data_IF_932619231341
#
_entry.id   IF_932619231341
#
_cell.length_a   1.000
_cell.length_b   1.000
_cell.length_c   1.000
_cell.angle_alpha   90.00
_cell.angle_beta   90.00
_cell.angle_gamma   90.00
#
_symmetry.space_group_name_H-M   'P 1'
#
loop_
_entity.id
_entity.type
_entity.pdbx_description
1 polymer ?
#
# COMPACT_ATOMS: atom_id res chain seq x y z
N UNK A 1 -13.59 3.30 6.92
CA UNK A 1 -13.10 2.51 7.69
C UNK A 1 -11.35 2.21 7.55
N UNK A 2 -10.30 1.47 8.70
CA UNK A 2 -9.63 1.81 8.04
C UNK A 2 -8.76 0.00 8.23
N UNK A 3 -8.08 -0.58 7.05
CA UNK A 3 -7.40 -1.84 6.82
C UNK A 3 -5.82 -1.44 7.60
N UNK A 4 -5.13 -2.76 8.04
CA UNK A 4 -4.56 -2.85 8.44
C UNK A 4 -3.44 -3.48 7.43
N UNK A 5 -2.34 -3.03 7.15
CA UNK A 5 -1.76 -3.74 5.62
C UNK A 5 -0.31 -4.44 6.54
N UNK A 6 -0.63 -4.89 7.73
CA UNK A 6 0.85 -5.87 8.53
C UNK A 6 0.23 -6.95 7.94
N UNK A 7 1.38 -7.54 7.51
CA UNK A 7 0.95 -9.01 6.84
C UNK A 7 0.74 -10.11 8.19
N UNK A 8 1.26 -10.01 9.13
CA UNK A 8 1.27 -10.96 10.61
C UNK A 8 -0.37 -10.55 11.48
N UNK A 9 -0.96 -9.45 10.59
CA UNK A 9 -2.12 -9.02 11.33
C UNK A 9 -3.48 -10.49 11.45
N UNK A 10 -4.03 -10.46 12.58
CA UNK A 10 -4.75 -11.80 12.60
C UNK A 10 -6.64 -10.93 12.02
N UNK A 11 -6.48 -10.11 12.15
CA UNK A 11 -7.82 -9.24 11.57
C UNK A 11 -7.50 -7.77 11.22
N UNK A 12 -7.14 -7.94 9.65
CA UNK A 12 -6.87 -6.45 9.20
C UNK A 12 -8.26 -5.33 9.26
N UNK A 13 -9.39 -6.19 8.92
CA UNK A 13 -10.40 -4.94 9.04
C UNK A 13 -11.44 -5.43 10.11
N UNK A 14 -10.53 -5.06 11.24
CA UNK A 14 -10.95 -4.91 12.85
C UNK A 14 -11.97 -4.00 12.87
N UNK A 15 -13.30 -3.94 13.00
CA UNK A 15 -14.07 -3.00 13.73
C UNK A 15 -13.81 -1.53 13.86
N UNK A 16 -12.81 -1.66 15.40
CA UNK A 16 -12.08 -1.02 15.82
C UNK A 16 -11.15 -0.27 15.31
N UNK A 17 -10.78 -0.44 13.92
CA UNK A 17 -9.64 0.41 13.53
C UNK A 17 -10.24 1.81 13.26
N UNK A 18 -11.27 1.98 12.93
CA UNK A 18 -12.24 3.09 12.36
C UNK A 18 -11.48 4.23 13.64
N UNK A 19 -10.72 5.56 12.82
CA UNK A 19 -10.38 6.77 13.58
C UNK A 19 -8.97 6.65 14.08
N UNK A 20 -8.55 5.26 14.28
CA UNK A 20 -7.40 5.10 15.32
C UNK A 20 -6.09 5.01 14.25
N UNK A 21 -4.90 5.61 15.34
CA UNK A 21 -3.73 5.68 14.53
C UNK A 21 -2.47 3.97 14.65
N UNK A 22 -3.36 3.30 15.28
CA UNK A 22 -3.42 1.84 15.19
C UNK A 22 -3.83 0.70 15.07
N UNK A 23 -3.72 -0.18 14.52
CA UNK A 23 -4.82 -1.11 14.50
C UNK A 23 -5.19 -2.08 16.04
N UNK A 24 -6.24 -2.05 16.52
CA UNK A 24 -6.88 -3.17 16.93
C UNK A 24 -6.24 -4.27 17.52
N UNK A 25 -6.07 -4.68 16.50
CA UNK A 25 -5.60 -6.88 16.28
C UNK A 25 -4.16 -6.66 16.97
N UNK A 26 -3.40 -5.50 16.51
CA UNK A 26 -2.08 -5.72 16.17
C UNK A 26 -0.86 -4.94 16.41
N UNK A 27 -1.68 -3.83 17.00
CA UNK A 27 -0.71 -2.89 17.10
C UNK A 27 0.06 -1.90 16.38
N UNK A 28 -0.17 -2.40 15.02
CA UNK A 28 1.03 -2.05 13.82
C UNK A 28 0.33 -0.24 13.54
N UNK A 29 0.83 0.83 13.27
CA UNK A 29 0.28 2.07 12.44
C UNK A 29 -0.91 1.50 11.75
N UNK A 30 -1.90 2.47 11.31
CA UNK A 30 -2.64 2.44 10.48
C UNK A 30 -2.59 4.13 9.06
N UNK A 31 -1.60 4.30 9.50
CA UNK A 31 -1.46 5.65 8.63
C UNK A 31 0.15 5.30 8.25
N UNK A 32 0.21 5.14 6.93
CA UNK A 32 1.77 5.09 6.73
C UNK A 32 2.27 6.87 5.95
N UNK A 33 4.12 6.95 6.37
CA UNK A 33 4.41 7.86 6.70
C UNK A 33 3.59 9.29 7.04
N UNK A 34 2.22 9.53 8.20
CA UNK A 34 1.36 10.16 8.72
C UNK A 34 0.31 10.81 7.84
N UNK A 35 0.60 10.13 6.44
CA UNK A 35 -0.12 10.85 5.07
C UNK A 35 -1.34 9.81 4.59
N UNK A 36 -0.93 8.15 4.21
CA UNK A 36 -1.37 7.59 3.96
C UNK A 36 -2.69 6.54 4.60
N UNK A 37 -4.02 6.71 4.61
CA UNK A 37 -4.80 5.95 5.36
C UNK A 37 -5.28 4.67 4.42
N UNK A 38 -4.56 3.15 4.50
CA UNK A 38 -5.45 2.40 4.08
C UNK A 38 -6.85 2.37 4.51
N UNK A 39 -8.08 1.81 3.42
CA UNK A 39 -9.21 1.82 3.55
C UNK A 39 -9.87 0.36 3.76
N UNK A 40 -8.88 -0.19 2.25
CA UNK A 40 -9.35 -1.83 2.01
C UNK A 40 -8.13 -2.37 0.76
N UNK A 41 -8.58 -3.33 0.42
CA UNK A 41 -7.82 -4.51 0.04
C UNK A 41 -8.46 -4.01 -1.31
N UNK A 42 -7.86 -4.33 -2.35
CA UNK A 42 -8.46 -4.24 -3.85
C UNK A 42 -7.73 -5.61 -4.32
N UNK A 43 -6.45 -5.89 -4.59
CA UNK A 43 -6.28 -7.19 -5.22
C UNK A 43 -4.86 -7.41 -4.51
N UNK A 44 -4.88 -9.00 -4.38
CA UNK A 44 -4.06 -9.51 -3.94
C UNK A 44 -3.27 -10.63 -4.57
N UNK A 45 -3.81 -10.52 -5.99
CA UNK A 45 -3.70 -11.49 -6.78
C UNK A 45 -2.49 -11.24 -7.92
N UNK A 46 -1.71 -10.18 -7.74
CA UNK A 46 -0.18 -9.84 -8.86
C UNK A 46 0.71 -10.21 -8.04
N UNK A 47 1.29 -10.70 -8.98
CA UNK A 47 2.48 -11.55 -9.20
C UNK A 47 3.71 -10.96 -8.06
N UNK A 48 4.30 -9.71 -8.40
CA UNK A 48 5.24 -8.95 -7.26
C UNK A 48 4.29 -8.43 -6.05
N UNK A 49 3.16 -7.39 -5.97
CA UNK A 49 2.63 -6.95 -5.15
C UNK A 49 1.03 -6.92 -4.74
N UNK A 50 0.44 -6.26 -3.46
CA UNK A 50 -0.75 -6.31 -3.45
C UNK A 50 -1.62 -4.65 -3.46
N UNK A 51 -2.42 -4.87 -3.97
CA UNK A 51 -3.14 -3.15 -4.67
C UNK A 51 -4.40 -2.78 -3.03
N UNK A 52 -3.95 -1.61 -2.64
CA UNK A 52 -5.06 -1.14 -1.48
C UNK A 52 -5.21 -0.14 -2.24
N UNK A 53 -6.79 0.28 -1.83
CA UNK A 53 -7.23 1.92 -1.97
C UNK A 53 -6.89 1.74 -0.73
N UNK A 54 -6.46 3.65 -0.41
CA UNK A 54 -6.37 4.50 0.49
C UNK A 54 -6.72 5.84 0.67
N UNK A 55 -6.85 6.47 1.69
CA UNK A 55 -7.01 8.06 1.35
C UNK A 55 -6.24 8.46 1.96
N UNK A 56 -5.83 10.10 1.69
CA UNK A 56 -5.33 11.18 2.07
C UNK A 56 -6.29 12.45 2.27
N UNK A 57 -5.10 13.23 3.34
CA UNK A 57 -6.58 14.36 3.28
C UNK A 57 -7.37 15.03 2.44
N UNK A 58 -6.67 14.69 1.25
CA UNK A 58 -7.37 15.35 -0.44
C UNK A 58 -7.74 14.58 -1.05
N UNK A 59 -7.44 13.08 -1.32
CA UNK A 59 -8.47 12.38 -2.41
C UNK A 59 -7.68 10.70 -2.26
N UNK A 60 -8.62 10.63 -2.57
CA UNK A 60 -8.09 8.33 -2.44
C UNK A 60 -7.07 8.03 -3.82
N UNK A 61 -6.55 7.05 -2.91
CA UNK A 61 -4.73 7.08 -3.86
C UNK A 61 -5.10 5.54 -3.46
N UNK A 62 -3.90 4.90 -4.84
CA UNK A 62 -3.96 3.12 -4.76
C UNK A 62 -2.37 3.21 -4.14
N UNK A 63 -2.36 2.03 -3.36
CA UNK A 63 -1.27 1.80 -2.85
C UNK A 63 -0.80 0.29 -3.05
N UNK A 64 0.40 0.20 -4.23
CA UNK A 64 0.98 -0.95 -4.44
C UNK A 64 1.93 -1.53 -3.13
N UNK A 65 2.04 -2.51 -2.93
CA UNK A 65 2.93 -2.79 -1.79
C UNK A 65 3.78 -4.23 -2.27
N UNK A 66 4.91 -4.25 -2.15
CA UNK A 66 5.93 -5.70 -2.42
C UNK A 66 5.06 -6.29 -1.31
N UNK A 67 5.23 -8.06 -2.33
CA UNK A 67 4.66 -9.47 -0.96
C UNK A 67 5.47 -9.17 -0.31
N UNK A 68 5.48 -9.48 1.13
CA UNK A 68 6.82 -10.08 1.79
C UNK A 68 7.42 -11.14 1.63
N UNK A 69 6.82 -11.57 0.91
CA UNK A 69 7.81 -12.94 -0.07
C UNK A 69 9.01 -12.73 -0.98
N UNK A 70 8.81 -12.00 -1.23
CA UNK A 70 9.98 -10.79 -2.25
C UNK A 70 11.27 -9.87 -1.52
N UNK A 71 10.75 -9.34 -0.46
CA UNK A 71 10.72 -8.50 0.58
C UNK A 71 12.88 -8.53 0.65
N UNK A 72 13.13 -10.03 0.47
CA UNK A 72 14.34 -10.78 0.93
C UNK A 72 15.03 -10.78 -0.83
N UNK A 73 14.26 -10.98 -1.71
CA UNK A 73 14.66 -11.44 -2.97
C UNK A 73 15.08 -9.71 -3.70
N UNK A 74 16.80 -9.39 -3.93
CA UNK A 74 17.35 -8.24 -4.57
C UNK A 74 16.58 -7.70 -6.23
N UNK A 75 16.37 -8.57 -6.68
CA UNK A 75 15.97 -8.40 -7.43
C UNK A 75 14.53 -8.05 -7.75
N UNK A 76 13.74 -8.60 -6.90
CA UNK A 76 12.22 -8.76 -6.59
C UNK A 76 12.14 -7.06 -6.29
N UNK A 77 12.84 -6.58 -5.20
CA UNK A 77 12.86 -5.17 -4.66
C UNK A 77 13.15 -4.34 -6.19
N UNK A 78 14.34 -4.42 -6.75
CA UNK A 78 14.97 -3.63 -8.03
C UNK A 78 14.01 -3.40 -8.80
N UNK A 79 12.92 -4.67 -9.14
CA UNK A 79 12.11 -4.42 -10.61
C UNK A 79 11.17 -3.65 -9.79
N UNK A 80 10.23 -3.79 -8.61
CA UNK A 80 9.44 -3.02 -7.84
C UNK A 80 9.76 -1.69 -8.26
N UNK A 81 10.83 -1.22 -7.63
CA UNK A 81 11.34 0.76 -7.79
C UNK A 81 11.36 0.87 -9.13
N UNK A 82 12.05 0.16 -9.95
CA UNK A 82 12.63 0.15 -11.60
C UNK A 82 10.91 0.89 -12.18
N UNK A 83 10.10 -0.31 -11.80
CA UNK A 83 7.94 -0.04 -12.22
C UNK A 83 7.81 1.20 -12.12
N UNK A 84 8.42 1.81 -10.54
CA UNK A 84 7.60 3.01 -10.08
C UNK A 84 8.35 4.21 -10.86
N UNK A 85 9.51 3.86 -10.94
CA UNK A 85 10.78 5.07 -11.99
C UNK A 85 10.28 4.87 -13.33
N UNK A 86 9.79 4.09 -13.75
CA UNK A 86 9.57 3.94 -15.43
C UNK A 86 8.05 4.87 -15.34
N UNK A 87 7.30 4.46 -14.59
CA UNK A 87 5.65 4.63 -14.73
C UNK A 87 6.04 6.98 -14.51
N UNK A 88 6.93 6.88 -12.98
CA UNK A 88 7.17 8.53 -13.51
C UNK A 88 7.55 9.01 -14.72
N UNK A 89 8.00 8.46 -15.23
CA UNK A 89 8.70 9.32 -16.50
C UNK A 89 7.72 8.93 -17.97
N UNK A 90 6.35 8.46 -17.44
CA UNK A 90 5.34 8.14 -18.42
C UNK A 90 4.46 9.41 -18.10
N UNK A 91 3.94 10.07 -19.51
CA UNK A 91 2.88 11.17 -19.09
C UNK A 91 1.86 10.82 -20.32
N UNK A 92 0.79 10.40 -20.17
CA UNK A 92 -0.18 10.01 -21.04
C UNK A 92 -1.61 9.44 -20.38
N UNK A 93 -2.73 10.13 -20.96
CA UNK A 93 -4.03 9.67 -20.50
C UNK A 93 -4.54 8.40 -20.38
N UNK A 94 -4.32 7.64 -20.72
CA UNK A 94 -3.93 5.80 -20.63
C UNK A 94 -3.37 5.30 -19.78
N UNK A 95 -2.37 6.55 -18.88
CA UNK A 95 -1.01 5.36 -17.90
C UNK A 95 -1.37 6.15 -16.82
N UNK A 96 -1.56 5.61 -15.80
CA UNK A 96 -1.78 5.91 -14.41
C UNK A 96 -0.52 7.05 -13.80
N UNK A 97 -0.81 8.05 -13.40
CA UNK A 97 0.17 8.60 -12.90
C UNK A 97 0.94 8.48 -11.09
N UNK A 98 1.91 8.20 -11.29
CA UNK A 98 2.35 7.47 -9.65
C UNK A 98 2.91 9.28 -9.34
N UNK A 99 2.34 9.19 -7.61
CA UNK A 99 2.38 10.51 -6.77
C UNK A 99 3.54 10.18 -6.28
N UNK A 100 4.55 8.83 -6.05
CA UNK A 100 5.67 8.47 -5.13
C UNK A 100 5.72 7.36 -5.18
N UNK A 101 7.26 7.20 -3.93
CA UNK A 101 7.83 5.78 -4.15
C UNK A 101 8.02 5.64 -2.62
N UNK A 102 7.70 4.73 -1.99
CA UNK A 102 8.38 4.32 -0.31
C UNK A 102 9.19 3.54 -0.04
N UNK A 103 10.04 3.70 -0.04
CA UNK A 103 11.03 2.14 0.37
C UNK A 103 10.85 1.69 1.34
#
# INVERSE_FOLDING_TARGET
>A
MSYCINPHCALPDHPGNAHRAHCSSCGSPLVLQGKYRVEGLISDKGGFGTVYLARTAKEEKILKVLKPEHNKNAKAVELFRQEAEVLGNLRHPGIPKIDGYLP
#
